data_IF_701608461023
#
_entry.id   IF_701608461023
#
_cell.length_a   1.000
_cell.length_b   1.000
_cell.length_c   1.000
_cell.angle_alpha   90.00
_cell.angle_beta   90.00
_cell.angle_gamma   90.00
#
_symmetry.space_group_name_H-M   'P 1'
#
loop_
_entity.id
_entity.type
_entity.pdbx_description
1 polymer ?
#
# COMPACT_ATOMS: atom_id res chain seq x y z
N UNK A 1 -4.86 -18.13 -5.10
CA UNK A 1 -5.85 -17.04 -5.61
C UNK A 1 -5.38 -16.38 -4.44
N UNK A 2 -4.99 -15.40 -4.08
CA UNK A 2 -4.23 -14.92 -2.44
C UNK A 2 -5.50 -13.63 -2.93
N UNK A 3 -5.56 -12.58 -3.60
CA UNK A 3 -7.00 -11.47 -3.56
C UNK A 3 -7.53 -11.62 -4.86
N UNK A 4 -9.07 -11.25 -4.73
CA UNK A 4 -9.93 -10.65 -5.38
C UNK A 4 -10.81 -9.63 -5.63
N UNK A 5 -11.07 -9.34 -6.47
CA UNK A 5 -11.92 -8.04 -6.60
C UNK A 5 -13.62 -8.69 -7.14
N UNK A 6 -14.61 -8.50 -6.52
CA UNK A 6 -15.42 -9.24 -6.99
C UNK A 6 -16.83 -8.16 -7.37
N UNK A 7 -17.33 -7.63 -8.89
CA UNK A 7 -18.24 -6.24 -9.24
C UNK A 7 -18.24 -5.48 -8.30
N UNK A 8 -17.08 -4.83 -8.09
CA UNK A 8 -16.16 -3.53 -7.68
C UNK A 8 -16.93 -2.48 -8.19
N UNK A 9 -17.71 -1.60 -7.40
CA UNK A 9 -18.27 -0.71 -8.15
C UNK A 9 -17.62 0.54 -6.52
N UNK A 10 -17.82 2.07 -6.92
CA UNK A 10 -16.92 2.90 -6.11
C UNK A 10 -17.22 4.07 -6.03
N UNK A 11 -17.96 4.66 -5.71
CA UNK A 11 -17.76 6.74 -6.21
C UNK A 11 -17.47 7.50 -4.47
N UNK A 12 -16.27 8.28 -5.37
CA UNK A 12 -16.37 8.84 -3.47
C UNK A 12 -18.19 10.07 -2.99
N UNK A 13 -18.12 9.84 -2.03
CA UNK A 13 -18.89 10.78 -1.62
C UNK A 13 -18.68 11.98 -1.72
N UNK A 14 -18.73 12.98 -2.62
CA UNK A 14 -18.11 14.19 -2.96
C UNK A 14 -20.24 14.76 -3.62
N UNK A 15 -19.87 15.95 -3.18
CA UNK A 15 -21.62 16.63 -4.00
C UNK A 15 -21.74 16.10 -5.63
N UNK A 16 -20.72 15.20 -5.95
CA UNK A 16 -21.45 14.85 -7.85
C UNK A 16 -21.29 13.39 -7.62
N UNK A 17 -21.30 12.55 -6.34
CA UNK A 17 -21.59 11.44 -6.48
C UNK A 17 -21.05 10.73 -7.81
N UNK A 18 -20.04 11.10 -7.94
CA UNK A 18 -19.22 10.61 -9.17
C UNK A 18 -18.69 8.97 -9.02
N UNK A 19 -19.21 7.99 -10.11
CA UNK A 19 -18.86 6.30 -9.98
C UNK A 19 -17.57 6.18 -10.87
N UNK A 20 -15.76 6.20 -9.91
CA UNK A 20 -15.20 5.84 -9.63
C UNK A 20 -14.93 4.40 -10.82
N UNK A 21 -15.44 3.23 -10.23
CA UNK A 21 -15.15 1.80 -10.25
C UNK A 21 -16.18 1.52 -11.09
N UNK A 22 -16.69 0.69 -11.70
CA UNK A 22 -17.88 0.47 -11.98
C UNK A 22 -18.02 -1.25 -12.70
N UNK A 23 -18.60 -1.84 -11.60
CA UNK A 23 -18.37 -3.48 -12.01
C UNK A 23 -17.08 -3.94 -12.09
N UNK A 24 -15.87 -3.85 -11.47
CA UNK A 24 -14.86 -4.09 -11.65
C UNK A 24 -14.49 -5.45 -11.29
N UNK A 25 -13.71 -6.19 -11.73
CA UNK A 25 -13.61 -7.81 -11.41
C UNK A 25 -11.66 -7.80 -12.10
N UNK A 26 -11.33 -8.44 -10.41
CA UNK A 26 -9.75 -8.43 -11.14
C UNK A 26 -9.32 -9.90 -10.10
N UNK A 27 -8.05 -10.91 -10.25
CA UNK A 27 -7.76 -11.62 -9.77
C UNK A 27 -6.21 -11.60 -9.51
N UNK A 28 -5.58 -11.70 -8.02
CA UNK A 28 -4.07 -11.78 -7.81
C UNK A 28 -3.88 -13.11 -7.56
N UNK A 29 -2.60 -13.68 -8.14
CA UNK A 29 -2.11 -15.04 -7.66
C UNK A 29 -0.52 -14.54 -6.63
N UNK A 30 -0.85 -15.33 -5.93
CA UNK A 30 0.26 -15.04 -5.04
C UNK A 30 1.67 -15.18 -5.65
N UNK A 31 2.84 -15.05 -5.37
CA UNK A 31 4.41 -14.84 -6.03
C UNK A 31 4.39 -14.45 -7.31
N UNK A 32 3.33 -13.48 -7.97
CA UNK A 32 2.74 -13.10 -9.46
C UNK A 32 2.89 -11.63 -9.61
N UNK A 33 3.93 -10.40 -10.33
CA UNK A 33 3.72 -9.67 -10.25
C UNK A 33 2.79 -8.67 -11.17
N UNK A 34 1.96 -8.29 -10.84
CA UNK A 34 0.54 -7.18 -11.57
C UNK A 34 0.98 -5.65 -11.96
N UNK A 35 0.88 -5.52 -13.03
CA UNK A 35 0.58 -4.38 -13.66
C UNK A 35 -0.51 -3.50 -13.76
N UNK A 36 -0.84 -2.68 -13.12
CA UNK A 36 -2.65 -1.86 -13.39
C UNK A 36 -2.18 -0.58 -14.22
N UNK A 37 -2.62 -1.09 -16.03
CA UNK A 37 -2.36 0.67 -16.37
C UNK A 37 -3.55 1.12 -16.62
N UNK A 38 -3.64 2.39 -17.18
CA UNK A 38 -4.42 2.80 -17.81
C UNK A 38 -4.54 4.88 -17.26
N UNK A 39 -5.37 5.60 -18.00
CA UNK A 39 -5.26 6.55 -18.09
C UNK A 39 -5.23 7.72 -16.84
N UNK A 40 -4.91 8.59 -16.90
CA UNK A 40 -4.77 9.58 -15.15
C UNK A 40 -6.12 9.76 -15.04
N UNK A 41 -6.87 9.17 -13.57
CA UNK A 41 -8.07 8.99 -13.17
C UNK A 41 -8.56 7.80 -13.84
N UNK A 42 -8.21 7.19 -14.21
CA UNK A 42 -8.88 5.81 -14.69
C UNK A 42 -9.45 5.10 -13.48
N UNK A 43 -9.09 5.39 -11.78
CA UNK A 43 -9.15 4.70 -10.85
C UNK A 43 -8.46 3.78 -10.29
N UNK A 44 -7.42 3.57 -11.24
CA UNK A 44 -5.83 2.74 -10.65
C UNK A 44 -5.43 2.91 -8.85
N UNK A 45 -5.32 4.21 -8.54
CA UNK A 45 -5.41 4.78 -6.98
C UNK A 45 -6.46 4.24 -6.29
N UNK A 46 -7.09 4.33 -6.42
CA UNK A 46 -8.96 4.52 -5.88
C UNK A 46 -8.70 2.62 -5.97
N UNK A 47 -8.83 1.76 -6.91
CA UNK A 47 -9.13 -0.09 -6.49
C UNK A 47 -7.79 -0.15 -6.17
N UNK A 48 -6.61 0.08 -5.79
CA UNK A 48 -5.26 -0.12 -4.97
C UNK A 48 -5.81 0.42 -3.75
N UNK A 49 -6.10 1.58 -2.99
CA UNK A 49 -6.75 1.59 -1.59
C UNK A 49 -8.09 0.53 -1.00
N UNK A 50 -8.96 0.52 -2.22
CA UNK A 50 -9.80 -0.98 -1.74
C UNK A 50 -9.15 -2.09 -1.60
N UNK A 51 -8.32 -2.68 -2.53
CA UNK A 51 -7.37 -3.68 -2.09
C UNK A 51 -6.66 -3.83 -0.80
N UNK A 52 -6.23 -2.62 -0.28
CA UNK A 52 -5.40 -2.66 0.81
C UNK A 52 -6.64 -2.08 1.95
N UNK A 53 -7.63 -2.44 1.77
CA UNK A 53 -8.76 -1.97 2.83
C UNK A 53 -8.79 -0.64 3.52
N UNK A 54 -8.63 0.61 3.24
CA UNK A 54 -8.16 2.07 3.11
C UNK A 54 -9.61 2.37 3.22
N UNK A 55 -10.39 1.60 2.45
CA UNK A 55 -11.63 2.26 2.08
C UNK A 55 -12.82 0.71 1.57
N UNK A 56 -13.66 1.15 1.87
CA UNK A 56 -14.84 -0.03 1.65
C UNK A 56 -15.65 0.17 0.06
N UNK A 57 -15.48 -0.93 -1.19
CA UNK A 57 -16.68 -0.75 -2.03
C UNK A 57 -18.01 -0.63 -1.60
N UNK A 58 -18.47 0.64 -2.26
CA UNK A 58 -19.56 0.76 -2.11
C UNK A 58 -20.71 -0.91 -2.41
N UNK A 59 -20.37 -1.07 -3.91
CA UNK A 59 -21.11 -2.61 -4.02
C UNK A 59 -20.05 -3.91 -4.15
N UNK A 60 -20.01 -4.99 -4.38
CA UNK A 60 -19.07 -5.91 -4.25
C UNK A 60 -18.30 -6.66 -3.37
N UNK A 61 -17.34 -7.65 -3.14
CA UNK A 61 -16.77 -7.34 -2.47
C UNK A 61 -15.18 -7.94 -3.10
N UNK A 62 -14.51 -7.57 -2.05
CA UNK A 62 -12.94 -7.70 -2.08
C UNK A 62 -12.22 -9.16 -0.74
N UNK A 63 -12.40 -9.91 -1.53
CA UNK A 63 -11.73 -11.71 -0.46
C UNK A 63 -10.51 -11.22 -0.82
N UNK A 64 -9.50 -11.74 0.50
CA UNK A 64 -8.02 -12.20 0.65
C UNK A 64 -7.84 -13.62 1.37
N UNK A 65 -7.42 -14.24 0.95
CA UNK A 65 -7.24 -16.23 0.85
C UNK A 65 -9.26 -16.63 0.85
N UNK A 66 -9.68 -16.23 0.24
CA UNK A 66 -10.94 -16.52 0.12
C UNK A 66 -12.40 -15.99 0.69
N UNK A 67 -11.85 -15.07 1.56
CA UNK A 67 -12.26 -14.65 2.98
C UNK A 67 -13.08 -12.97 2.92
N UNK A 68 -13.92 -12.69 2.49
CA UNK A 68 -14.28 -11.26 2.32
C UNK A 68 -13.79 -10.53 3.25
N UNK A 69 -12.78 -9.03 3.01
CA UNK A 69 -12.30 -8.10 4.06
C UNK A 69 -13.25 -7.68 4.60
N UNK A 70 -14.17 -6.79 3.91
CA UNK A 70 -15.83 -6.60 4.89
C UNK A 70 -15.60 -7.14 6.78
N UNK A 71 -16.27 -8.39 6.11
CA UNK A 71 -16.49 -8.99 7.52
C UNK A 71 -14.96 -9.13 8.44
N UNK A 72 -13.86 -8.91 8.11
CA UNK A 72 -12.64 -9.11 8.74
C UNK A 72 -12.39 -7.07 9.68
N UNK A 73 -11.62 -7.30 10.48
CA UNK A 73 -11.06 -6.34 10.53
C UNK A 73 -10.32 -5.56 9.77
N UNK A 74 -10.76 -4.34 8.96
CA UNK A 74 -9.53 -3.63 8.12
C UNK A 74 -8.59 -3.52 8.56
N UNK A 75 -8.40 -3.56 9.91
CA UNK A 75 -7.23 -2.75 10.51
C UNK A 75 -5.88 -4.14 10.52
N UNK A 76 -6.98 -5.21 10.99
CA UNK A 76 -6.16 -6.34 10.82
C UNK A 76 -5.40 -7.14 9.87
N UNK A 77 -6.41 -6.58 8.64
CA UNK A 77 -5.87 -6.71 6.85
C UNK A 77 -4.29 -5.70 6.76
N UNK A 78 -4.91 -4.39 7.11
CA UNK A 78 -4.08 -3.40 6.79
C UNK A 78 -2.54 -3.98 7.55
N UNK A 79 -2.60 -4.58 8.82
CA UNK A 79 -1.48 -4.60 9.94
C UNK A 79 -0.66 -6.03 9.35
N UNK A 80 -1.22 -7.13 8.66
CA UNK A 80 -0.79 -8.21 9.03
C UNK A 80 -1.05 -8.87 7.33
N UNK A 81 -1.69 -8.53 5.96
CA UNK A 81 -1.56 -9.02 5.68
C UNK A 81 -1.67 -8.04 4.10
N UNK A 82 -1.50 -6.80 4.39
CA UNK A 82 -0.83 -6.11 3.29
C UNK A 82 -0.14 -4.90 3.40
N UNK A 83 0.90 -4.35 2.68
CA UNK A 83 1.87 -3.30 2.31
C UNK A 83 1.69 -2.28 1.54
N UNK A 84 1.43 -0.98 1.66
CA UNK A 84 1.22 0.17 0.78
C UNK A 84 2.45 0.64 0.58
N UNK A 85 3.02 1.05 -0.65
CA UNK A 85 3.92 2.48 -1.04
C UNK A 85 2.78 3.39 -1.58
N UNK A 86 3.02 3.97 -0.97
CA UNK A 86 1.73 5.58 -1.50
C UNK A 86 3.14 6.51 -2.46
N UNK A 87 2.48 6.80 -3.42
CA UNK A 87 3.20 7.94 -4.64
C UNK A 87 3.80 9.06 -3.89
N UNK A 88 3.24 9.65 -2.61
CA UNK A 88 4.55 10.55 -2.10
C UNK A 88 5.12 10.09 -0.78
N UNK A 89 5.16 8.71 -1.01
CA UNK A 89 5.90 7.89 0.05
C UNK A 89 5.66 8.33 1.33
N UNK A 90 4.85 8.56 1.61
CA UNK A 90 4.40 9.48 3.26
C UNK A 90 5.25 8.46 4.18
N UNK A 91 6.26 9.61 3.93
CA UNK A 91 7.60 9.02 5.15
C UNK A 91 7.32 9.98 6.71
N UNK A 92 7.79 9.70 7.71
CA UNK A 92 7.43 10.81 8.64
C UNK A 92 8.90 12.02 9.01
N UNK A 93 8.45 13.24 8.30
CA UNK A 93 9.32 13.71 8.10
C UNK A 93 10.74 14.31 9.35
N UNK A 94 9.78 14.30 10.56
CA UNK A 94 10.38 14.50 11.63
C UNK A 94 11.40 13.12 12.09
N UNK A 95 11.52 11.90 11.42
CA UNK A 95 12.03 11.04 11.76
C UNK A 95 13.21 10.46 11.11
N UNK A 96 14.29 9.76 11.20
CA UNK A 96 14.87 9.26 10.77
C UNK A 96 14.84 8.56 9.53
N UNK A 97 15.64 8.28 8.63
CA UNK A 97 15.64 6.83 7.75
C UNK A 97 15.31 5.67 8.46
N UNK A 98 16.28 5.14 9.81
CA UNK A 98 15.84 3.99 10.23
C UNK A 98 14.52 4.01 10.80
N UNK A 99 13.74 5.08 11.84
CA UNK A 99 12.89 5.15 12.72
C UNK A 99 11.80 4.77 11.45
N UNK A 100 11.66 5.44 10.56
CA UNK A 100 10.64 5.38 9.14
C UNK A 100 10.44 4.11 9.31
N UNK A 101 11.51 3.23 8.91
CA UNK A 101 11.45 1.98 8.44
C UNK A 101 11.17 0.94 9.52
N UNK A 102 11.10 1.43 11.17
CA UNK A 102 10.80 0.72 12.11
C UNK A 102 9.13 0.62 11.91
N UNK A 103 8.65 1.86 12.15
CA UNK A 103 7.53 1.86 11.85
C UNK A 103 6.45 1.03 11.07
N UNK A 104 7.21 -0.20 10.18
CA UNK A 104 6.41 -0.69 9.53
C UNK A 104 6.45 -2.42 10.57
N UNK A 105 6.97 -2.21 11.90
CA UNK A 105 7.25 -3.67 13.01
C UNK A 105 8.58 -4.30 12.59
N UNK A 106 9.43 -3.89 12.20
CA UNK A 106 10.90 -4.65 11.82
C UNK A 106 11.84 -4.13 12.56
N UNK A 107 12.33 -5.24 13.59
CA UNK A 107 13.18 -4.59 14.45
C UNK A 107 14.51 -4.75 13.50
N UNK A 108 14.54 -5.23 12.28
CA UNK A 108 16.05 -5.20 11.61
C UNK A 108 15.72 -4.12 10.98
N UNK A 109 15.76 -3.04 11.05
CA UNK A 109 15.27 -2.18 9.91
C UNK A 109 16.75 -2.17 9.26
N UNK A 110 17.82 -1.90 9.75
CA UNK A 110 19.17 -2.17 8.75
C UNK A 110 19.13 -3.06 7.47
N UNK A 111 19.20 -4.51 7.93
CA UNK A 111 19.05 -5.05 6.60
C UNK A 111 18.07 -4.81 5.59
N UNK A 112 17.00 -4.23 6.24
CA UNK A 112 16.25 -4.06 4.96
C UNK A 112 16.47 -2.73 4.57
N UNK A 113 17.19 -1.83 5.30
CA UNK A 113 17.72 -0.40 4.67
C UNK A 113 18.81 -0.96 3.44
N UNK A 114 19.99 -2.02 4.04
CA UNK A 114 20.54 -2.47 2.97
C UNK A 114 20.31 -3.03 1.60
N UNK A 115 19.07 -3.68 1.95
CA UNK A 115 18.44 -4.41 0.46
C UNK A 115 18.03 -3.74 -0.71
N UNK A 116 17.17 -2.23 -0.15
CA UNK A 116 16.97 -1.33 -0.82
C UNK A 116 18.23 -0.51 -1.64
N UNK A 117 19.39 -0.82 -1.07
CA UNK A 117 20.84 -0.03 -0.94
C UNK A 117 20.91 1.57 -0.94
N UNK A 118 20.24 1.44 0.52
CA UNK A 118 20.38 3.02 1.26
C UNK A 118 21.93 2.72 2.23
N UNK A 119 22.41 3.58 2.02
CA UNK A 119 24.08 3.64 2.44
C UNK A 119 23.66 3.99 4.39
N UNK A 120 24.67 3.13 4.94
CA UNK A 120 25.14 3.44 6.76
C UNK A 120 24.72 4.28 7.36
N UNK A 121 25.60 5.25 6.37
CA UNK A 121 25.99 7.02 6.52
C UNK A 121 24.14 7.81 6.88
N UNK A 122 23.81 6.80 6.10
CA UNK A 122 21.92 8.04 5.70
C UNK A 122 21.32 7.12 6.67
N UNK A 123 21.43 6.17 7.71
CA UNK A 123 20.20 5.82 8.06
C UNK A 123 19.92 6.35 9.74
N UNK A 124 20.57 7.39 10.18
CA UNK A 124 20.34 8.40 11.30
C UNK A 124 20.12 9.87 10.97
N UNK A 125 19.86 9.90 9.55
CA UNK A 125 19.82 11.49 9.05
C UNK A 125 18.52 11.22 9.13
N UNK A 126 17.75 12.53 9.17
CA UNK A 126 16.80 12.91 8.67
C UNK A 126 16.23 12.47 7.57
N UNK A 127 14.95 12.38 7.29
CA UNK A 127 14.16 11.00 5.90
C UNK A 127 14.40 12.72 4.75
N UNK A 128 14.19 14.17 4.86
CA UNK A 128 13.89 14.75 4.30
C UNK A 128 15.08 15.40 3.78
N UNK A 129 16.69 14.48 4.19
CA UNK A 129 17.84 14.83 3.53
C UNK A 129 17.91 14.20 2.51
N UNK A 130 16.97 12.83 2.42
CA UNK A 130 17.51 11.96 1.02
C UNK A 130 16.69 12.79 -0.21
N UNK A 131 17.44 12.43 -1.51
CA UNK A 131 16.99 12.52 -2.80
C UNK A 131 15.64 11.94 -2.64
N UNK A 132 14.50 11.85 -3.52
CA UNK A 132 13.71 11.59 -3.97
C UNK A 132 13.79 9.32 -4.24
N UNK A 133 14.74 9.77 -5.02
CA UNK A 133 14.40 8.04 -5.32
C UNK A 133 15.23 7.47 -4.03
N UNK A 134 15.87 7.92 -3.06
CA UNK A 134 16.26 7.10 -1.95
C UNK A 134 15.06 7.61 -0.74
N UNK A 135 14.08 8.33 -1.00
CA UNK A 135 12.83 8.29 -0.31
C UNK A 135 12.29 6.83 -0.19
N UNK A 136 11.71 6.87 -1.54
CA UNK A 136 11.34 6.14 -2.61
C UNK A 136 11.52 4.57 -1.87
N UNK A 137 12.90 4.70 -1.51
CA UNK A 137 13.42 2.84 -1.61
C UNK A 137 13.43 2.88 0.07
N UNK A 138 13.63 4.20 0.72
CA UNK A 138 12.88 4.18 2.33
C UNK A 138 11.61 3.16 2.22
N UNK A 139 10.60 3.82 1.87
CA UNK A 139 9.24 3.69 1.82
C UNK A 139 8.97 2.13 1.42
N UNK A 140 9.57 1.86 0.63
CA UNK A 140 9.77 0.58 -0.25
C UNK A 140 10.33 -0.78 1.32
N UNK A 141 11.64 -0.28 2.01
CA UNK A 141 12.08 -0.59 3.14
C UNK A 141 10.89 -0.89 4.04
N UNK A 142 9.92 0.46 4.48
CA UNK A 142 9.29 0.44 5.30
C UNK A 142 8.14 -0.53 4.88
N UNK A 143 7.72 -0.43 3.88
CA UNK A 143 6.29 -1.80 3.64
C UNK A 143 6.92 -2.94 4.11
N UNK A 144 8.40 -3.77 3.48
CA UNK A 144 9.06 -4.58 3.62
C UNK A 144 9.27 -5.18 5.15
N UNK A 145 9.14 -4.28 6.05
CA UNK A 145 9.40 -4.25 7.35
C UNK A 145 7.94 -5.15 8.37
N UNK A 146 6.73 -4.96 7.13
CA UNK A 146 5.46 -4.89 8.04
C UNK A 146 5.48 -6.63 7.79
N UNK A 147 5.39 -7.27 8.73
CA UNK A 147 5.26 -8.71 9.47
C UNK A 147 3.88 -9.21 8.06
#
# INVERSE_FOLDING_TARGET
>A
MIMEAKNITYSYKSKQNKTILKNVCAAFEEGTFYAIIGASGSGKTTFLSLLAGLDCPDSGSILYNGQNIRKKDLNSHRRNNISLVFQNYNLIDYLTVRENVMLGGSKNAGELLEKVSIPKEAWNRNVLQLSGGQQQRVATARALASP
#
